data_IF_051530533212
#
_entry.id   IF_051530533212
#
_cell.length_a   1.000
_cell.length_b   1.000
_cell.length_c   1.000
_cell.angle_alpha   90.00
_cell.angle_beta   90.00
_cell.angle_gamma   90.00
#
_symmetry.space_group_name_H-M   'P 1'
#
loop_
_entity.id
_entity.type
_entity.pdbx_description
1 polymer ?
#
# COMPACT_ATOMS: atom_id res chain seq x y z
N UNK A 1 -4.22 7.20 19.28
CA UNK A 1 -5.03 8.13 18.99
C UNK A 1 -6.40 8.12 19.43
N UNK A 2 -7.03 6.68 19.63
CA UNK A 2 -8.62 7.08 20.16
C UNK A 2 -8.40 6.45 21.79
N UNK A 3 -7.25 5.77 22.39
CA UNK A 3 -7.70 4.91 23.33
C UNK A 3 -7.68 5.26 25.13
N UNK A 4 -8.01 6.95 24.66
CA UNK A 4 -8.44 8.29 26.08
C UNK A 4 -8.92 8.91 26.39
N UNK A 5 -9.94 9.07 25.53
CA UNK A 5 -11.52 10.21 25.24
C UNK A 5 -12.42 10.08 25.00
N UNK A 6 -13.36 10.30 26.04
CA UNK A 6 -14.60 10.44 26.25
C UNK A 6 -15.13 11.14 25.55
N UNK A 7 -16.74 10.44 24.59
CA UNK A 7 -17.87 11.09 24.13
C UNK A 7 -17.38 12.27 23.08
N UNK A 8 -17.81 12.02 21.48
CA UNK A 8 -18.03 12.63 20.96
C UNK A 8 -16.83 13.56 19.96
N UNK A 9 -15.27 12.58 19.53
CA UNK A 9 -14.29 13.00 18.77
C UNK A 9 -14.87 12.05 17.25
N UNK A 10 -15.55 11.27 16.96
CA UNK A 10 -15.34 10.29 15.52
C UNK A 10 -16.53 10.00 15.57
N UNK A 11 -17.06 9.65 14.01
CA UNK A 11 -18.10 8.82 14.07
C UNK A 11 -18.06 7.65 14.03
N UNK A 12 -19.00 6.57 15.10
CA UNK A 12 -18.91 5.18 14.81
C UNK A 12 -19.87 4.87 13.35
N UNK A 13 -18.75 4.26 12.44
CA UNK A 13 -19.66 4.14 11.02
C UNK A 13 -18.90 3.11 10.27
N UNK A 14 -19.20 2.22 9.54
CA UNK A 14 -18.17 1.36 8.84
C UNK A 14 -17.29 1.69 7.96
N UNK A 15 -15.88 1.29 8.32
CA UNK A 15 -14.63 2.12 7.60
C UNK A 15 -14.28 1.07 6.84
N UNK A 16 -13.62 0.95 5.30
CA UNK A 16 -12.74 0.28 4.63
C UNK A 16 -11.66 1.38 4.48
N UNK A 17 -10.32 0.57 4.53
CA UNK A 17 -9.53 1.50 4.78
C UNK A 17 -8.37 0.43 4.16
N UNK A 18 -7.58 1.66 3.23
CA UNK A 18 -7.06 0.74 1.39
C UNK A 18 -5.53 1.32 1.57
N UNK A 19 -4.67 0.73 0.90
CA UNK A 19 -3.59 1.46 -0.12
C UNK A 19 -3.16 0.55 -0.91
N UNK A 20 -2.19 0.63 -1.68
CA UNK A 20 -1.46 0.13 -3.01
C UNK A 20 -0.21 -0.26 -2.51
N UNK A 21 0.30 -1.35 -2.55
CA UNK A 21 1.57 -1.96 -2.22
C UNK A 21 2.74 -1.35 -2.59
N UNK A 22 3.01 -0.80 -3.66
CA UNK A 22 4.49 0.35 -4.09
C UNK A 22 3.51 1.64 -4.56
N UNK A 23 2.68 1.94 -3.27
CA UNK A 23 2.70 3.55 -3.13
C UNK A 23 3.35 4.46 -3.75
N UNK A 24 4.59 4.23 -3.11
CA UNK A 24 5.37 5.43 -4.02
C UNK A 24 6.28 5.16 -5.36
N UNK A 25 6.07 4.32 -6.28
CA UNK A 25 5.97 4.06 -7.32
C UNK A 25 5.89 5.16 -8.85
N UNK A 26 4.76 5.88 -8.00
CA UNK A 26 4.96 7.26 -8.76
C UNK A 26 5.77 7.94 -9.35
N UNK A 27 6.49 8.28 -8.45
CA UNK A 27 7.36 8.82 -8.57
C UNK A 27 8.20 9.07 -7.19
N UNK A 28 9.20 7.78 -7.49
CA UNK A 28 10.47 7.64 -6.10
C UNK A 28 11.07 8.15 -6.44
N UNK A 29 11.69 8.62 -5.26
CA UNK A 29 12.90 9.82 -4.66
C UNK A 29 14.38 9.61 -5.25
N UNK A 30 14.18 8.41 -5.88
CA UNK A 30 15.54 8.25 -6.43
C UNK A 30 15.47 8.50 -8.25
N UNK A 31 14.04 8.61 -8.75
CA UNK A 31 13.89 8.48 -10.05
C UNK A 31 14.61 7.92 -10.82
N UNK A 32 14.31 7.89 -12.68
CA UNK A 32 14.46 7.13 -13.18
C UNK A 32 15.87 6.01 -12.82
N UNK A 33 16.51 6.40 -12.28
CA UNK A 33 18.19 5.73 -12.37
C UNK A 33 17.67 4.42 -11.23
N UNK A 34 16.53 4.47 -10.38
CA UNK A 34 16.24 3.43 -9.91
C UNK A 34 16.29 2.06 -10.46
N UNK A 35 15.37 2.07 -11.95
CA UNK A 35 15.32 1.60 -13.16
C UNK A 35 16.56 0.56 -13.14
N UNK A 36 17.32 0.83 -13.27
CA UNK A 36 18.36 0.34 -13.75
C UNK A 36 19.66 0.06 -12.70
N UNK A 37 19.31 0.46 -11.34
CA UNK A 37 19.99 -0.17 -10.07
C UNK A 37 20.48 -1.28 -9.90
N UNK A 38 21.73 -1.86 -9.71
CA UNK A 38 22.30 -3.46 -9.17
C UNK A 38 21.32 -3.74 -7.31
N UNK A 39 21.58 -4.97 -7.23
CA UNK A 39 21.37 -5.11 -6.14
C UNK A 39 22.50 -4.56 -4.94
N UNK A 40 23.52 -4.08 -5.30
CA UNK A 40 24.57 -3.34 -5.14
C UNK A 40 24.31 -1.66 -4.97
N UNK A 41 23.77 -1.05 -5.45
CA UNK A 41 23.39 0.02 -5.72
C UNK A 41 22.10 0.44 -4.95
N UNK A 42 21.09 -0.52 -5.04
CA UNK A 42 20.04 -0.76 -3.94
C UNK A 42 20.99 -0.43 -2.27
N UNK A 43 21.77 -1.53 -2.07
CA UNK A 43 22.02 -1.72 -0.90
C UNK A 43 22.69 -0.64 -0.13
N UNK A 44 23.94 0.24 -0.86
CA UNK A 44 24.52 1.46 -0.76
C UNK A 44 23.71 2.20 -0.48
N UNK A 45 22.41 2.59 -1.30
CA UNK A 45 21.31 3.52 -1.26
C UNK A 45 20.64 3.17 0.12
N UNK A 46 20.26 2.43 -0.13
CA UNK A 46 19.86 1.73 1.88
C UNK A 46 20.07 2.18 2.62
N UNK A 47 21.93 1.84 2.63
CA UNK A 47 22.88 2.02 4.13
C UNK A 47 22.90 3.33 4.11
N UNK A 48 23.10 4.23 3.09
CA UNK A 48 23.46 5.27 3.11
C UNK A 48 22.29 6.28 3.53
N UNK A 49 21.39 5.63 3.09
CA UNK A 49 19.46 6.39 3.75
C UNK A 49 19.14 6.44 4.97
N UNK A 50 19.53 5.08 5.74
CA UNK A 50 19.25 4.56 7.23
C UNK A 50 20.34 4.58 8.14
N UNK A 51 21.09 4.43 7.71
CA UNK A 51 22.57 4.91 8.16
C UNK A 51 22.28 5.92 9.61
N UNK A 52 21.90 7.01 9.51
CA UNK A 52 21.62 7.66 10.46
C UNK A 52 20.58 7.02 11.39
N UNK A 53 19.91 6.27 11.57
CA UNK A 53 19.05 6.18 12.27
C UNK A 53 19.62 4.87 12.98
N UNK A 54 20.78 4.36 12.46
CA UNK A 54 21.62 3.06 13.12
C UNK A 54 22.19 2.12 12.17
N UNK A 55 23.29 1.37 12.54
CA UNK A 55 23.43 0.30 11.28
C UNK A 55 23.01 -0.94 11.56
N UNK A 56 22.22 -1.05 12.65
CA UNK A 56 21.64 -2.33 12.86
C UNK A 56 20.15 -2.12 11.87
N UNK A 57 19.43 -0.85 11.80
CA UNK A 57 18.78 -0.53 11.12
C UNK A 57 18.44 -0.77 9.97
N UNK A 58 19.56 -0.32 9.00
CA UNK A 58 19.81 -0.83 7.70
C UNK A 58 20.15 -1.87 7.03
N UNK A 59 20.72 -2.43 7.88
CA UNK A 59 20.96 -4.40 7.57
C UNK A 59 19.96 -4.56 8.23
N UNK A 60 19.24 -4.68 8.98
CA UNK A 60 17.94 -5.58 9.31
C UNK A 60 16.70 -5.13 8.29
N UNK A 61 16.78 -3.88 7.73
CA UNK A 61 15.94 -3.38 6.66
C UNK A 61 16.47 -4.38 5.24
N UNK A 62 17.58 -4.30 4.78
CA UNK A 62 17.76 -5.23 3.59
C UNK A 62 17.72 -6.84 4.15
N UNK A 63 17.31 -7.09 5.12
CA UNK A 63 16.92 -8.74 5.54
C UNK A 63 15.69 -8.64 5.38
N UNK A 64 14.84 -7.71 5.49
CA UNK A 64 13.51 -7.52 5.85
C UNK A 64 12.75 -7.80 4.53
N UNK A 65 13.72 -6.88 3.50
CA UNK A 65 13.20 -6.73 1.76
C UNK A 65 14.28 -7.29 0.94
N UNK A 66 14.53 -8.87 1.00
CA UNK A 66 14.97 -9.33 0.14
C UNK A 66 14.96 -8.85 -1.46
N UNK A 67 15.67 -9.39 -2.00
CA UNK A 67 15.85 -9.09 -3.73
C UNK A 67 14.92 -10.19 -4.31
N UNK A 68 13.92 -9.33 -4.64
CA UNK A 68 12.98 -10.37 -4.96
C UNK A 68 12.62 -10.26 -6.31
N UNK A 69 12.69 -9.33 -7.58
CA UNK A 69 12.42 -8.83 -8.32
C UNK A 69 13.39 -8.24 -8.93
N UNK A 70 13.26 -6.42 -8.85
CA UNK A 70 14.18 -5.37 -9.17
C UNK A 70 14.25 -4.37 -7.78
N UNK A 71 15.73 -3.34 -8.28
CA UNK A 71 15.81 -2.50 -7.33
C UNK A 71 14.67 -1.71 -7.03
N UNK A 72 13.67 -1.09 -8.15
CA UNK A 72 12.24 -0.54 -8.40
C UNK A 72 11.55 -1.30 -7.47
N UNK A 73 11.03 -2.35 -7.52
CA UNK A 73 10.29 -2.82 -6.50
C UNK A 73 10.71 -3.17 -4.89
N UNK A 74 12.01 -3.82 -4.65
CA UNK A 74 12.68 -3.95 -3.44
C UNK A 74 11.98 -2.45 -2.92
N UNK A 75 12.40 -0.74 -3.59
CA UNK A 75 12.74 0.12 -3.04
C UNK A 75 11.35 0.34 -2.81
N UNK A 76 10.15 0.14 -3.74
CA UNK A 76 9.18 1.17 -3.49
C UNK A 76 8.20 0.50 -2.55
N UNK A 77 8.40 -0.87 -2.43
CA UNK A 77 7.84 -1.90 -1.15
C UNK A 77 8.78 -1.21 -0.03
N UNK A 78 9.66 -1.29 0.14
CA UNK A 78 9.94 -0.93 1.44
C UNK A 78 10.00 0.93 1.99
N UNK A 79 9.81 1.27 0.60
CA UNK A 79 9.52 2.92 1.15
C UNK A 79 7.99 3.01 1.39
N UNK A 80 7.24 2.46 0.69
CA UNK A 80 5.75 2.53 0.78
C UNK A 80 5.28 1.87 2.14
N UNK A 81 6.05 1.24 2.88
CA UNK A 81 5.80 0.53 4.26
C UNK A 81 6.35 1.70 5.42
N UNK A 82 7.50 2.17 5.00
CA UNK A 82 7.48 3.08 5.80
C UNK A 82 6.59 4.75 5.94
N UNK A 83 6.56 4.75 4.43
CA UNK A 83 5.68 6.16 4.48
C UNK A 83 3.89 6.10 4.47
N UNK A 84 3.61 5.20 4.43
CA UNK A 84 2.03 4.72 4.25
C UNK A 84 1.40 3.31 5.04
N UNK A 85 1.77 2.14 5.05
CA UNK A 85 1.44 0.72 4.95
C UNK A 85 1.50 0.59 6.34
N UNK A 86 2.33 0.88 6.72
CA UNK A 86 2.82 0.40 8.54
C UNK A 86 1.86 1.51 9.50
N UNK A 87 2.12 2.96 8.98
CA UNK A 87 0.68 4.01 9.62
C UNK A 87 -0.24 3.63 9.06
N UNK A 88 -1.18 2.99 8.37
CA UNK A 88 -2.19 2.39 7.64
C UNK A 88 -2.50 1.41 8.56
N UNK A 89 -2.16 0.20 9.11
CA UNK A 89 -1.86 -0.72 9.44
C UNK A 89 -2.31 0.03 11.17
N UNK A 90 -1.59 0.43 11.78
CA UNK A 90 -1.90 1.08 13.09
C UNK A 90 -3.04 1.50 13.32
N UNK A 91 -3.59 2.50 12.25
CA UNK A 91 -4.27 3.28 12.20
C UNK A 91 -6.13 2.24 12.21
N UNK A 92 -5.98 1.04 11.13
CA UNK A 92 -6.52 -0.10 10.89
C UNK A 92 -6.56 -0.36 12.17
N UNK A 93 -5.88 -1.04 12.63
CA UNK A 93 -5.83 -2.04 14.61
C UNK A 93 -6.62 -0.75 14.97
N UNK A 94 -5.98 0.57 15.34
CA UNK A 94 -6.44 1.27 16.20
C UNK A 94 -8.26 1.38 16.18
N UNK A 95 -8.32 1.89 14.54
CA UNK A 95 -9.94 2.12 14.53
C UNK A 95 -11.07 0.78 14.59
N UNK A 96 -10.29 -1.02 14.61
CA UNK A 96 -11.58 -1.76 14.78
C UNK A 96 -10.91 -1.98 16.49
N UNK A 97 -9.87 -1.49 17.01
CA UNK A 97 -10.35 -1.58 18.55
C UNK A 97 -10.87 -0.80 19.36
N UNK A 98 -11.77 0.66 18.79
CA UNK A 98 -12.02 1.60 19.17
C UNK A 98 -13.47 2.02 18.28
N UNK A 99 -13.98 1.61 17.29
CA UNK A 99 -15.32 1.17 16.54
C UNK A 99 -15.97 0.40 17.08
N UNK A 100 -17.10 0.36 17.17
CA UNK A 100 -18.33 -0.65 17.02
C UNK A 100 -18.87 -1.06 16.08
N UNK A 101 -18.73 -0.04 15.20
CA UNK A 101 -18.63 -0.47 13.48
C UNK A 101 -17.82 -0.94 12.98
N UNK A 102 -18.26 -2.04 11.93
CA UNK A 102 -17.55 -2.69 10.72
C UNK A 102 -16.53 -2.35 10.63
N UNK A 103 -14.77 -3.24 10.47
CA UNK A 103 -13.66 -1.71 9.84
C UNK A 103 -12.86 -3.32 9.05
N UNK A 104 -12.85 -2.70 7.58
CA UNK A 104 -12.06 -3.61 6.73
C UNK A 104 -10.79 -2.86 6.09
N UNK A 105 -10.22 -4.09 5.76
CA UNK A 105 -8.36 -3.42 4.97
C UNK A 105 -8.26 -4.50 4.05
N UNK A 106 -7.70 -3.69 3.58
CA UNK A 106 -7.01 -4.22 2.02
C UNK A 106 -5.90 -3.96 1.13
N UNK A 107 -5.03 -4.14 0.76
CA UNK A 107 -3.79 -3.68 -0.01
C UNK A 107 -4.32 -4.20 -1.35
N UNK A 108 -4.10 -3.41 -1.98
CA UNK A 108 -4.03 -3.44 -3.66
C UNK A 108 -2.24 -4.23 -4.07
N UNK A 109 -2.31 -5.35 -4.48
CA UNK A 109 -1.67 -6.20 -5.66
C UNK A 109 -1.37 -6.26 -7.03
N UNK A 110 -2.42 -5.23 -7.54
CA UNK A 110 -2.87 -5.45 -8.93
C UNK A 110 -1.68 -4.83 -9.38
N UNK A 111 -0.92 -4.73 -10.10
CA UNK A 111 0.06 -3.82 -11.08
C UNK A 111 -0.42 -3.80 -12.38
N UNK A 112 -0.16 -2.51 -13.01
CA UNK A 112 -0.59 -2.00 -14.46
C UNK A 112 -0.40 -3.13 -15.35
N UNK A 113 -0.98 -3.34 -16.67
CA UNK A 113 -0.67 -4.77 -17.44
C UNK A 113 0.40 -4.30 -18.03
N UNK A 114 0.81 -2.96 -18.45
CA UNK A 114 1.95 -2.03 -18.96
C UNK A 114 2.22 -0.96 -18.50
N UNK A 115 3.99 -0.84 -18.27
CA UNK A 115 4.28 0.53 -17.51
C UNK A 115 3.13 1.47 -17.86
N UNK A 116 3.17 2.77 -16.97
CA UNK A 116 2.55 3.54 -16.42
C UNK A 116 2.70 4.94 -16.64
N UNK A 117 2.56 5.95 -17.41
CA UNK A 117 3.32 7.39 -17.23
C UNK A 117 2.30 8.44 -17.03
N UNK A 118 2.18 8.99 -16.13
CA UNK A 118 1.85 10.32 -15.65
C UNK A 118 1.55 11.55 -16.56
N UNK A 119 1.13 12.49 -17.32
CA UNK A 119 0.94 13.51 -17.84
C UNK A 119 2.19 14.10 -16.76
N UNK A 120 3.65 14.35 -17.53
CA UNK A 120 4.87 15.15 -17.53
C UNK A 120 5.50 14.54 -16.27
N UNK A 121 5.45 13.12 -16.25
CA UNK A 121 6.65 12.09 -15.26
C UNK A 121 7.51 11.64 -16.35
N UNK A 122 8.79 12.15 -16.15
CA UNK A 122 9.97 10.84 -16.71
C UNK A 122 9.73 9.34 -16.07
N UNK A 123 8.67 9.01 -15.42
CA UNK A 123 8.96 8.03 -14.37
C UNK A 123 7.86 6.91 -14.80
N UNK A 124 8.27 5.61 -15.06
CA UNK A 124 7.43 4.57 -15.75
C UNK A 124 6.51 4.00 -14.64
N UNK A 125 5.48 3.92 -14.44
CA UNK A 125 5.05 2.76 -12.78
C UNK A 125 4.63 1.50 -13.16
N UNK A 126 5.40 0.65 -12.82
CA UNK A 126 5.41 -0.59 -13.03
C UNK A 126 4.67 -1.45 -12.15
N UNK A 127 4.33 -1.02 -11.56
CA UNK A 127 3.92 -1.32 -9.88
C UNK A 127 2.85 -1.13 -8.50
N UNK A 128 2.11 -1.60 -8.00
CA UNK A 128 1.16 -0.78 -7.70
C UNK A 128 1.47 0.40 -7.00
N UNK A 129 0.92 1.38 -7.95
CA UNK A 129 1.30 2.52 -7.38
C UNK A 129 0.42 3.43 -6.78
N UNK A 130 0.67 4.49 -6.18
CA UNK A 130 -0.68 5.77 -5.18
C UNK A 130 -1.86 6.09 -6.59
N UNK A 131 -3.13 5.72 -6.12
CA UNK A 131 -4.33 5.90 -6.73
C UNK A 131 -4.51 4.76 -7.78
N UNK A 132 -3.74 3.58 -7.99
CA UNK A 132 -4.11 2.83 -8.80
C UNK A 132 -5.30 2.01 -8.91
N UNK A 133 -5.80 2.00 -7.51
CA UNK A 133 -7.37 1.59 -7.53
C UNK A 133 -8.40 2.53 -7.58
N UNK A 134 -7.99 3.98 -7.32
CA UNK A 134 -8.51 4.80 -7.93
C UNK A 134 -9.05 4.94 -9.37
N UNK A 135 -8.06 5.09 -9.87
CA UNK A 135 -7.69 4.88 -11.89
C UNK A 135 -9.03 3.86 -12.16
N UNK A 136 -8.96 2.45 -11.44
CA UNK A 136 -9.69 1.41 -11.59
C UNK A 136 -10.73 1.52 -11.10
N UNK A 137 -11.10 2.05 -10.11
CA UNK A 137 -12.97 2.52 -9.44
C UNK A 137 -13.39 3.52 -10.80
N UNK A 138 -12.53 4.29 -10.80
CA UNK A 138 -13.45 5.63 -12.24
C UNK A 138 -13.11 4.96 -13.53
N UNK A 139 -12.74 4.18 -13.92
CA UNK A 139 -12.07 3.88 -14.97
C UNK A 139 -11.41 4.61 -15.80
N UNK A 140 -10.45 5.04 -15.19
CA UNK A 140 -9.89 6.60 -15.54
C UNK A 140 -8.43 6.56 -16.26
N UNK A 141 -8.08 5.55 -16.53
CA UNK A 141 -6.74 4.58 -16.95
C UNK A 141 -5.95 5.48 -18.11
N UNK A 142 -6.83 5.53 -19.30
CA UNK A 142 -6.77 6.38 -20.51
C UNK A 142 -6.90 8.46 -20.00
N UNK A 143 -7.29 8.36 -19.49
CA UNK A 143 -7.63 9.76 -19.32
C UNK A 143 -6.54 10.54 -18.46
N UNK A 144 -6.16 10.04 -17.51
CA UNK A 144 -4.62 10.23 -16.58
C UNK A 144 -3.31 10.11 -16.94
N UNK A 145 -3.26 8.43 -17.70
CA UNK A 145 -2.38 8.14 -17.97
C UNK A 145 -1.90 7.57 -19.47
N UNK A 146 -3.07 7.62 -20.22
CA UNK A 146 -2.88 7.30 -21.70
C UNK A 146 -2.62 5.51 -21.33
N UNK A 147 -2.41 4.92 -20.42
CA UNK A 147 -2.91 3.54 -20.40
C UNK A 147 -4.23 2.63 -20.72
N UNK A 148 -4.19 1.15 -21.56
CA UNK A 148 -4.76 1.11 -22.37
C UNK A 148 -4.82 0.00 -21.22
N UNK A 149 -6.18 -0.92 -20.32
CA UNK A 149 -6.35 -2.30 -19.60
C UNK A 149 -5.84 -2.84 -20.86
N UNK A 150 -5.93 -4.22 -20.30
CA UNK A 150 -5.47 -5.71 -20.55
C UNK A 150 -6.91 -6.21 -19.63
N UNK A 151 -6.88 -7.33 -20.12
CA UNK A 151 -7.74 -8.71 -19.56
C UNK A 151 -7.95 -8.47 -17.64
N UNK A 152 -6.52 -8.09 -17.36
CA UNK A 152 -6.02 -8.35 -15.81
C UNK A 152 -6.31 -6.85 -15.27
N UNK A 153 -6.47 -5.81 -16.16
CA UNK A 153 -6.36 -4.51 -15.67
C UNK A 153 -8.14 -4.44 -15.16
N UNK A 154 -8.62 -4.78 -16.46
CA UNK A 154 -10.10 -4.95 -16.67
C UNK A 154 -10.96 -5.55 -15.52
N UNK A 155 -10.32 -7.18 -15.08
CA UNK A 155 -10.71 -7.85 -13.52
C UNK A 155 -10.65 -7.20 -12.66
N UNK A 156 -9.46 -6.42 -12.45
CA UNK A 156 -8.95 -5.72 -11.25
C UNK A 156 -10.40 -4.17 -10.94
N UNK A 157 -10.02 -3.34 -12.23
CA UNK A 157 -11.16 -2.90 -12.23
C UNK A 157 -12.82 -3.04 -12.07
N UNK A 158 -12.94 -4.22 -12.22
CA UNK A 158 -14.53 -5.30 -11.71
C UNK A 158 -14.48 -5.08 -10.42
N UNK A 159 -13.63 -5.84 -9.94
CA UNK A 159 -13.37 -6.23 -8.75
C UNK A 159 -13.29 -4.86 -7.58
N UNK A 160 -12.66 -3.88 -8.23
CA UNK A 160 -12.80 -2.67 -7.07
C UNK A 160 -14.10 -1.71 -6.94
N UNK A 161 -14.46 -1.73 -8.27
CA UNK A 161 -15.97 -1.49 -8.21
C UNK A 161 -17.36 -1.96 -7.78
N UNK A 162 -17.11 -3.11 -7.75
CA UNK A 162 -17.77 -4.21 -6.85
C UNK A 162 -17.78 -4.19 -5.12
N UNK A 163 -16.56 -4.41 -5.13
CA UNK A 163 -16.34 -4.23 -3.32
C UNK A 163 -16.58 -2.93 -2.95
N UNK A 164 -16.17 -1.81 -3.50
CA UNK A 164 -16.25 -0.38 -3.30
C UNK A 164 -17.97 0.25 -3.14
N UNK A 165 -18.32 -0.55 -4.20
CA UNK A 165 -20.09 -0.04 -4.62
C UNK A 165 -21.18 -1.09 -3.54
N UNK A 166 -20.49 -2.10 -2.86
CA UNK A 166 -21.50 -2.89 -2.63
C UNK A 166 -20.86 -2.40 -0.91
N UNK A 167 -19.91 -2.12 -0.49
CA UNK A 167 -19.31 -1.58 1.11
C UNK A 167 -20.44 0.00 0.81
N UNK A 168 -20.26 0.53 -0.43
CA UNK A 168 -21.02 2.59 -0.11
C UNK A 168 -22.82 1.90 0.19
N UNK A 169 -23.08 0.77 -0.59
CA UNK A 169 -24.24 0.44 -0.57
C UNK A 169 -25.13 0.19 1.31
N UNK A 170 -24.12 -1.04 1.40
CA UNK A 170 -24.80 -1.77 2.63
C UNK A 170 -23.31 -1.98 3.63
N UNK A 171 -22.46 -0.99 3.72
CA UNK A 171 -21.44 -0.72 4.81
C UNK A 171 -20.49 -2.16 5.01
N UNK A 172 -20.49 -3.39 3.44
CA UNK A 172 -20.15 -4.33 3.62
C UNK A 172 -19.26 -4.62 2.12
N UNK A 173 -18.39 -5.57 2.03
CA UNK A 173 -17.66 -5.71 0.80
C UNK A 173 -18.31 -7.28 -0.20
N UNK A 174 -18.65 -7.46 -1.27
CA UNK A 174 -19.61 -8.38 -1.55
C UNK A 174 -19.11 -9.56 -1.40
N UNK A 175 -17.90 -9.13 -1.25
CA UNK A 175 -17.15 -11.10 -0.99
C UNK A 175 -17.47 -11.54 0.57
N UNK A 176 -17.92 -12.69 0.50
CA UNK A 176 -17.92 -13.10 1.95
C UNK A 176 -16.97 -13.53 2.67
N UNK A 177 -16.16 -13.72 2.08
CA UNK A 177 -14.55 -14.34 2.65
C UNK A 177 -13.78 -13.00 3.35
N UNK A 178 -14.27 -12.11 2.73
CA UNK A 178 -13.49 -10.88 3.54
C UNK A 178 -14.10 -10.38 4.52
N UNK A 179 -13.50 -11.22 5.35
CA UNK A 179 -14.10 -10.76 7.22
C UNK A 179 -13.61 -9.50 7.44
N UNK A 180 -13.80 -9.06 8.74
CA UNK A 180 -13.39 -8.23 9.68
C UNK A 180 -12.06 -8.09 9.94
N UNK A 181 -11.37 -6.69 10.18
CA UNK A 181 -10.03 -6.81 10.71
C UNK A 181 -10.03 -6.42 12.07
N UNK A 182 -9.39 -7.43 13.05
CA UNK A 182 -7.90 -7.46 12.51
C UNK A 182 -8.07 -8.96 11.78
N UNK A 183 -9.26 -9.79 11.85
CA UNK A 183 -8.74 -11.42 11.38
C UNK A 183 -8.31 -10.89 9.83
N UNK A 184 -8.17 -10.63 9.25
CA UNK A 184 -8.04 -10.25 7.51
C UNK A 184 -7.68 -9.38 6.61
N UNK A 185 -6.86 -9.07 6.16
CA UNK A 185 -6.46 -7.93 4.95
C UNK A 185 -6.80 -8.74 3.69
N UNK A 186 -7.59 -8.36 3.12
CA UNK A 186 -7.84 -8.48 1.50
C UNK A 186 -6.78 -8.08 0.77
N UNK A 187 -6.35 -8.86 -0.18
CA UNK A 187 -4.65 -8.86 -1.14
C UNK A 187 -5.78 -8.60 -2.22
N UNK A 188 -5.62 -7.29 -3.00
CA UNK A 188 -6.68 -7.21 -4.51
C UNK A 188 -5.97 -6.99 -5.62
N UNK A 189 -6.25 -8.05 -6.62
CA UNK A 189 -5.41 -8.05 -7.99
C UNK A 189 -6.73 -8.42 -8.83
N UNK A 190 -6.24 -9.03 -9.66
CA UNK A 190 -7.54 -9.78 -10.56
C UNK A 190 -8.31 -10.67 -9.88
N UNK A 191 -7.83 -10.90 -9.00
CA UNK A 191 -8.53 -11.62 -7.77
C UNK A 191 -8.31 -11.22 -6.53
N UNK A 192 -8.96 -12.06 -5.31
CA UNK A 192 -9.09 -11.23 -3.93
C UNK A 192 -8.36 -12.53 -3.14
N UNK A 193 -7.18 -12.44 -2.70
CA UNK A 193 -6.60 -13.12 -1.67
C UNK A 193 -6.53 -12.62 -0.21
N UNK A 194 -6.62 -14.01 0.54
CA UNK A 194 -6.59 -13.46 2.23
C UNK A 194 -5.35 -13.09 2.75
N UNK A 195 -4.89 -12.39 3.80
CA UNK A 195 -3.74 -12.53 4.74
C UNK A 195 -4.57 -12.25 6.34
N UNK A 196 -3.47 -12.70 7.34
CA UNK A 196 -4.09 -12.48 8.60
C UNK A 196 -3.39 -10.73 8.80
N UNK A 197 -2.03 -10.47 8.19
CA UNK A 197 -1.51 -9.85 8.60
C UNK A 197 -0.58 -8.96 7.19
N UNK A 198 -0.42 -8.18 6.16
CA UNK A 198 0.18 -7.56 5.63
C UNK A 198 1.32 -7.21 6.15
N UNK A 199 2.73 -7.70 5.56
CA UNK A 199 3.89 -7.32 6.90
C UNK A 199 3.98 -7.05 7.45
N UNK A 200 3.31 -7.66 8.58
CA UNK A 200 3.19 -8.13 9.86
C UNK A 200 4.78 -7.66 10.48
N UNK A 201 5.77 -8.53 9.95
CA UNK A 201 7.05 -8.01 10.82
C UNK A 201 8.01 -6.69 9.89
N UNK A 202 8.23 -6.44 9.32
CA UNK A 202 8.06 -5.18 8.48
C UNK A 202 7.61 -3.82 9.62
N UNK A 203 6.34 -3.87 9.66
CA UNK A 203 5.66 -2.67 10.20
C UNK A 203 6.25 -2.84 12.04
N UNK A 204 6.02 -3.90 12.38
CA UNK A 204 6.65 -3.87 14.10
C UNK A 204 8.24 -3.65 13.86
N UNK A 205 8.91 -4.22 13.14
CA UNK A 205 10.45 -3.77 12.49
C UNK A 205 10.34 -1.72 13.11
N UNK A 206 9.76 -1.21 11.81
CA UNK A 206 9.79 0.32 11.39
C UNK A 206 9.16 0.94 12.70
N UNK A 207 7.81 0.41 13.34
CA UNK A 207 6.93 1.06 14.07
C UNK A 207 7.87 0.97 15.68
N UNK A 208 8.79 0.28 16.06
CA UNK A 208 9.51 0.03 17.19
C UNK A 208 10.90 0.35 16.62
N UNK A 209 11.36 0.97 15.82
CA UNK A 209 12.30 1.95 15.17
C UNK A 209 12.52 3.25 15.39
N UNK A 210 11.31 3.81 15.13
CA UNK A 210 10.21 4.92 15.62
C UNK A 210 10.16 5.83 14.21
N UNK A 211 9.90 4.88 13.19
CA UNK A 211 9.50 4.99 11.80
C UNK A 211 7.99 5.74 11.62
N UNK A 212 7.16 5.44 13.06
CA UNK A 212 5.66 6.26 12.18
C UNK A 212 5.60 7.50 12.25
N UNK A 213 6.28 8.81 12.63
CA UNK A 213 6.28 10.25 12.13
C UNK A 213 6.79 10.18 10.60
N UNK A 214 7.17 9.30 9.89
CA UNK A 214 7.52 9.10 8.35
C UNK A 214 6.29 9.20 7.69
N UNK A 215 5.26 8.54 8.93
CA UNK A 215 3.90 7.79 7.90
C UNK A 215 3.52 9.34 7.21
N UNK A 216 2.42 8.95 5.89
CA UNK A 216 1.88 9.85 5.91
C UNK A 216 2.34 11.08 4.88
N UNK A 217 3.86 10.80 4.91
CA UNK A 217 4.63 12.03 4.02
C UNK A 217 4.81 11.14 2.59
N UNK A 218 4.30 12.08 1.87
CA UNK A 218 4.69 11.24 0.11
C UNK A 218 5.56 12.43 -0.55
#
# INVERSE_FOLDING_TARGET
MWKNRTNSLYSDVPLMIGNTAQEVDLRPTPGESLKSWTQADLRRYITKRLGPFGGSVANTSLTLYPWEKDAEYVFTTMTSDVRLICGTELLANMASEALTSDVYRYVVESFPSSPVSGSGSSFDSSYAFHSWDSLAFFWSFDQLFNHRPNREDEKFGEIIQTEMANFAKTGKPSDKNWYLYPNVTALISSDIMYTDAYHKHQCAFWIENGFLPYSWIN
#
